data_IF_368901444330
#
_entry.id   IF_368901444330
#
_cell.length_a   1.000
_cell.length_b   1.000
_cell.length_c   1.000
_cell.angle_alpha   90.00
_cell.angle_beta   90.00
_cell.angle_gamma   90.00
#
_symmetry.space_group_name_H-M   'P 1'
#
loop_
_entity.id
_entity.type
_entity.pdbx_description
1 polymer ?
#
# COMPACT_ATOMS: atom_id res chain seq x y z
N UNK A 1 23.52 -2.06 0.88
CA UNK A 1 21.97 -1.61 0.35
C UNK A 1 21.30 -2.04 1.84
N UNK A 2 20.88 -0.36 2.28
CA UNK A 2 18.93 -1.13 3.11
C UNK A 2 17.74 -1.85 2.21
N UNK A 3 17.26 -2.83 3.22
CA UNK A 3 15.85 -2.75 2.58
C UNK A 3 15.07 -1.77 2.44
N UNK A 4 14.04 -1.81 1.81
CA UNK A 4 13.07 -0.94 1.57
C UNK A 4 12.19 -0.46 2.60
N UNK A 5 12.34 -1.64 3.84
CA UNK A 5 11.24 -1.94 4.98
C UNK A 5 11.97 -0.42 6.42
N UNK A 6 13.57 -0.75 5.70
CA UNK A 6 14.53 -0.29 6.76
C UNK A 6 14.16 1.47 6.01
N UNK A 7 14.18 1.55 4.91
CA UNK A 7 14.19 2.75 4.44
C UNK A 7 13.04 3.44 5.26
N UNK A 8 11.91 2.49 4.63
CA UNK A 8 10.77 3.32 4.92
C UNK A 8 10.28 3.45 6.84
N UNK A 9 10.49 2.77 7.62
CA UNK A 9 10.56 3.08 9.06
C UNK A 9 11.27 3.98 9.50
N UNK A 10 12.72 4.10 8.70
CA UNK A 10 13.32 5.46 9.33
C UNK A 10 12.53 6.66 8.61
N UNK A 11 12.19 6.56 7.49
CA UNK A 11 11.24 7.83 6.92
C UNK A 11 10.16 8.09 7.43
N UNK A 12 9.54 7.12 7.99
CA UNK A 12 8.59 7.37 8.58
C UNK A 12 8.22 7.75 9.91
N UNK A 13 9.40 7.20 10.92
CA UNK A 13 9.76 7.65 11.99
C UNK A 13 10.15 9.23 12.23
N UNK A 14 11.09 10.01 11.13
CA UNK A 14 11.19 11.07 11.14
C UNK A 14 10.11 11.72 11.18
N UNK A 15 9.41 11.51 10.04
CA UNK A 15 7.99 11.98 9.82
C UNK A 15 6.79 12.50 10.87
N UNK A 16 7.13 11.46 12.11
CA UNK A 16 5.91 11.17 12.94
C UNK A 16 4.80 10.29 11.65
N UNK A 17 4.40 9.77 11.57
CA UNK A 17 3.88 9.22 10.44
C UNK A 17 3.59 7.95 10.77
N UNK A 18 2.51 6.96 11.05
CA UNK A 18 2.18 5.85 11.13
C UNK A 18 1.48 4.82 9.29
N UNK A 19 1.86 3.58 10.06
CA UNK A 19 1.42 2.70 8.27
C UNK A 19 0.28 1.62 9.08
N UNK A 20 -0.57 1.19 8.20
CA UNK A 20 -1.42 0.18 8.16
C UNK A 20 -1.18 -0.32 6.77
N UNK A 21 -1.21 -2.07 6.72
CA UNK A 21 -1.19 -2.60 5.80
C UNK A 21 -2.09 -3.73 5.36
N UNK A 22 -2.82 -4.01 4.11
CA UNK A 22 -4.37 -4.81 3.77
C UNK A 22 -3.46 -5.54 3.24
N UNK A 23 -3.65 -7.31 3.56
CA UNK A 23 -2.88 -8.04 2.36
C UNK A 23 -4.25 -9.27 2.30
N UNK A 24 -3.47 -9.66 0.91
CA UNK A 24 -4.18 -10.75 0.23
C UNK A 24 -2.94 -11.47 -0.04
N UNK A 25 -2.89 -11.97 -1.46
CA UNK A 25 -1.70 -12.72 -1.75
C UNK A 25 -0.62 -12.89 -1.36
N UNK A 26 -0.16 -12.30 -0.72
CA UNK A 26 1.55 -12.06 0.37
C UNK A 26 0.85 -12.71 1.90
N UNK A 27 -0.07 -12.60 2.33
CA UNK A 27 -0.35 -13.39 3.24
C UNK A 27 -0.09 -13.27 4.75
N UNK A 28 0.25 -11.76 4.76
CA UNK A 28 1.21 -11.35 6.30
C UNK A 28 2.52 -10.88 5.86
N UNK A 29 3.03 -10.86 4.70
CA UNK A 29 4.58 -11.08 4.12
C UNK A 29 4.91 -9.82 4.43
N UNK A 30 4.09 -8.93 3.96
CA UNK A 30 4.57 -7.54 3.95
C UNK A 30 4.53 -6.71 5.50
N UNK A 31 3.56 -7.23 6.45
CA UNK A 31 3.78 -7.17 7.83
C UNK A 31 5.29 -7.86 8.78
N UNK A 32 5.52 -8.90 7.85
CA UNK A 32 7.04 -9.64 8.42
C UNK A 32 7.55 -8.81 7.99
N UNK A 33 7.85 -8.32 6.46
CA UNK A 33 9.28 -7.67 6.29
C UNK A 33 9.67 -6.22 7.49
N UNK A 34 7.81 -5.82 7.40
CA UNK A 34 8.04 -4.48 8.68
C UNK A 34 8.57 -5.03 9.63
N UNK A 35 8.26 -5.39 10.24
CA UNK A 35 8.35 -6.22 11.81
C UNK A 35 9.22 -6.49 12.08
N UNK A 36 10.60 -7.37 11.33
CA UNK A 36 11.66 -7.29 11.15
C UNK A 36 12.72 -6.74 11.22
N UNK A 37 12.23 -4.96 11.18
CA UNK A 37 13.07 -3.90 11.01
C UNK A 37 13.30 -3.30 12.81
N UNK A 38 14.08 -3.50 13.11
CA UNK A 38 14.31 -2.29 14.66
C UNK A 38 13.90 -1.57 14.69
N UNK A 39 12.34 -0.62 15.81
CA UNK A 39 11.92 -0.01 16.13
C UNK A 39 10.47 0.84 14.96
N UNK A 40 10.12 -1.21 14.16
CA UNK A 40 8.60 -0.70 13.51
C UNK A 40 7.59 -0.56 14.55
N UNK A 41 7.47 -0.82 15.71
CA UNK A 41 6.92 -0.34 16.77
C UNK A 41 6.42 0.65 16.65
N UNK A 42 7.10 2.27 16.67
CA UNK A 42 6.78 3.55 16.21
C UNK A 42 5.84 3.86 14.69
N UNK A 43 5.95 3.44 14.34
CA UNK A 43 5.40 3.42 12.48
C UNK A 43 4.48 2.39 12.42
N UNK A 44 4.41 1.15 12.18
CA UNK A 44 3.65 0.15 12.26
C UNK A 44 2.33 0.23 13.31
N UNK A 45 1.30 0.42 12.70
CA UNK A 45 -0.29 0.24 13.42
C UNK A 45 -0.28 -1.40 13.37
N UNK A 46 -0.38 -2.03 12.26
CA UNK A 46 -1.02 -3.40 12.60
C UNK A 46 -0.98 -3.85 10.85
N UNK A 47 -1.91 -4.81 10.68
CA UNK A 47 -2.38 -5.66 9.33
C UNK A 47 -3.24 -5.90 9.58
N UNK A 48 -4.38 -6.14 8.44
CA UNK A 48 -5.17 -7.06 8.05
C UNK A 48 -5.51 -8.21 6.75
N UNK A 49 -4.94 -9.32 7.04
CA UNK A 49 -5.11 -10.37 6.22
C UNK A 49 -6.39 -10.55 5.47
N UNK A 50 -7.19 -9.65 4.51
CA UNK A 50 -8.18 -10.21 4.09
C UNK A 50 -8.27 -11.28 2.98
N UNK A 51 -8.14 -12.03 3.15
CA UNK A 51 -7.38 -13.01 1.87
C UNK A 51 -8.71 -13.80 0.84
N UNK A 52 -9.93 -13.77 2.08
CA UNK A 52 -11.32 -14.55 1.56
C UNK A 52 -11.85 -12.63 1.01
N UNK A 53 -12.70 -12.93 -0.35
CA UNK A 53 -13.23 -11.98 -0.81
C UNK A 53 -14.02 -11.00 0.57
N UNK A 54 -15.02 -11.58 1.00
CA UNK A 54 -15.91 -11.03 1.70
C UNK A 54 -15.24 -10.53 2.92
N UNK A 55 -14.12 -10.70 3.05
CA UNK A 55 -13.37 -9.94 4.24
C UNK A 55 -12.52 -8.84 4.15
N UNK A 56 -12.72 -8.43 2.69
CA UNK A 56 -12.67 -7.19 1.97
C UNK A 56 -13.18 -6.32 2.07
N UNK A 57 -14.54 -6.45 1.60
CA UNK A 57 -16.01 -5.95 2.00
C UNK A 57 -16.10 -5.87 3.77
N UNK A 58 -16.11 -6.54 4.32
CA UNK A 58 -16.70 -6.88 6.06
C UNK A 58 -15.41 -6.06 6.89
N UNK A 59 -14.08 -6.11 6.87
CA UNK A 59 -13.27 -5.66 7.07
C UNK A 59 -12.45 -4.11 7.06
N UNK A 60 -12.23 -3.87 5.38
CA UNK A 60 -11.67 -3.09 4.63
C UNK A 60 -12.80 -2.27 4.03
N UNK A 61 -13.94 -2.40 4.39
CA UNK A 61 -14.78 -1.80 3.69
C UNK A 61 -14.96 -1.20 2.14
N UNK A 62 -13.96 -2.39 1.54
CA UNK A 62 -14.32 -2.55 0.16
C UNK A 62 -15.92 -2.79 -0.63
N UNK A 63 -16.25 -2.05 -1.84
CA UNK A 63 -17.40 -2.09 -2.41
C UNK A 63 -17.90 -3.44 -2.33
N UNK A 64 -18.73 -4.10 -2.27
CA UNK A 64 -19.70 -5.43 -2.47
C UNK A 64 -19.92 -5.57 -3.81
N UNK A 65 -20.65 -4.59 -4.66
CA UNK A 65 -21.12 -4.84 -5.86
C UNK A 65 -19.75 -4.51 -6.79
N UNK A 66 -18.76 -3.60 -6.35
CA UNK A 66 -16.90 -4.18 -7.31
C UNK A 66 -17.03 -5.29 -7.14
N UNK A 67 -16.82 -5.79 -5.75
CA UNK A 67 -15.79 -6.89 -5.62
C UNK A 67 -17.16 -8.64 -6.55
N UNK A 68 -18.53 -8.18 -6.47
CA UNK A 68 -19.34 -9.25 -7.11
C UNK A 68 -19.14 -8.57 -9.01
N UNK A 69 -18.59 -7.79 -9.11
CA UNK A 69 -18.52 -7.28 -10.81
C UNK A 69 -16.94 -7.51 -11.36
N UNK A 70 -16.34 -7.33 -11.01
CA UNK A 70 -14.64 -7.23 -10.93
C UNK A 70 -13.54 -8.32 -10.46
N UNK A 71 -14.27 -9.07 -9.15
CA UNK A 71 -13.49 -10.27 -8.85
C UNK A 71 -12.69 -8.95 -7.89
N UNK A 72 -12.07 -10.13 -6.70
CA UNK A 72 -10.96 -9.24 -6.02
C UNK A 72 -9.99 -8.99 -6.11
N UNK A 73 -9.19 -8.91 -7.68
CA UNK A 73 -8.35 -8.67 -8.27
C UNK A 73 -8.30 -7.84 -9.33
N UNK A 74 -8.69 -6.69 -8.86
CA UNK A 74 -8.81 -5.45 -9.58
C UNK A 74 -7.81 -4.16 -9.08
N UNK A 75 -7.97 -3.22 -9.86
CA UNK A 75 -6.79 -2.09 -9.71
C UNK A 75 -7.69 -1.45 -8.29
N UNK A 76 -9.47 -1.19 -8.48
CA UNK A 76 -10.23 -0.27 -7.64
C UNK A 76 -10.44 -0.86 -6.18
N UNK A 77 -10.50 -2.44 -6.47
CA UNK A 77 -10.48 -3.24 -5.18
C UNK A 77 -9.03 -2.67 -4.29
N UNK A 78 -7.80 -2.94 -5.09
CA UNK A 78 -6.46 -2.72 -4.39
C UNK A 78 -6.38 -1.63 -3.38
N UNK A 79 -7.06 -0.26 -4.22
CA UNK A 79 -7.58 1.34 -4.04
C UNK A 79 -8.32 1.37 -2.44
N UNK A 80 -9.17 0.62 -2.75
CA UNK A 80 -10.49 0.34 -1.53
C UNK A 80 -9.65 0.14 -0.83
N UNK A 81 -9.09 -1.14 -0.41
CA UNK A 81 -8.07 -1.93 0.38
C UNK A 81 -7.31 -1.02 1.73
N UNK A 82 -6.24 -0.25 0.42
CA UNK A 82 -5.70 0.60 1.31
C UNK A 82 -6.15 1.77 2.11
N UNK A 83 -7.19 2.37 1.43
CA UNK A 83 -7.60 3.14 2.08
C UNK A 83 -8.55 2.81 3.43
N UNK A 84 -9.54 1.54 2.92
CA UNK A 84 -9.81 1.17 4.50
C UNK A 84 -9.04 0.55 5.33
N UNK A 85 -7.98 -0.09 4.77
CA UNK A 85 -6.75 -0.44 5.74
C UNK A 85 -6.72 0.66 7.15
N UNK A 86 -5.90 1.63 6.34
CA UNK A 86 -5.83 3.14 6.91
C UNK A 86 -6.69 3.74 8.08
N UNK A 87 -7.64 3.76 7.10
CA UNK A 87 -9.36 4.11 8.39
C UNK A 87 -9.24 3.14 9.43
N UNK A 88 -9.50 1.90 8.92
CA UNK A 88 -9.50 1.07 10.27
C UNK A 88 -8.80 0.83 11.06
N UNK A 89 -7.28 1.09 11.00
CA UNK A 89 -6.34 0.72 11.87
C UNK A 89 -6.09 2.48 12.79
N UNK A 90 -6.58 3.43 11.85
CA UNK A 90 -5.82 5.31 12.16
C UNK A 90 -4.42 5.60 12.09
N UNK A 91 -4.08 5.15 10.92
CA UNK A 91 -2.60 5.47 10.38
C UNK A 91 -3.03 6.65 9.20
N UNK A 92 -1.63 6.92 9.59
CA UNK A 92 -1.34 7.85 8.11
C UNK A 92 -1.63 7.50 6.68
N UNK A 93 -0.89 6.33 6.83
CA UNK A 93 -0.42 5.66 5.56
C UNK A 93 -1.50 4.27 5.41
N UNK A 94 -2.35 3.90 4.22
CA UNK A 94 -2.10 2.72 4.18
C UNK A 94 -1.85 1.96 3.10
N UNK A 95 -1.53 0.94 2.82
CA UNK A 95 -1.26 -0.20 1.85
C UNK A 95 -1.60 -1.50 1.23
N UNK A 96 -2.23 -1.65 0.30
CA UNK A 96 -2.84 -3.24 -0.11
C UNK A 96 -2.08 -3.90 -1.20
N UNK A 97 -2.24 -4.88 -0.88
CA UNK A 97 -1.61 -6.08 -2.12
C UNK A 97 -3.10 -7.31 -2.42
N UNK A 98 -3.45 -7.02 -3.59
CA UNK A 98 -4.08 -8.67 -4.29
C UNK A 98 -3.75 -8.82 -5.56
N UNK A 99 -4.44 -9.62 -5.97
CA UNK A 99 -3.58 -10.73 -6.61
C UNK A 99 -3.67 -12.54 -7.00
N UNK A 100 -3.11 -12.99 -8.08
CA UNK A 100 -3.22 -14.34 -8.29
C UNK A 100 -1.63 -14.93 -8.49
N UNK A 101 -1.09 -15.65 -7.24
CA UNK A 101 0.15 -15.75 -6.80
C UNK A 101 -0.08 -17.48 -7.52
N UNK A 102 -1.05 -17.77 -7.82
CA UNK A 102 -0.47 -19.15 -8.69
C UNK A 102 -0.70 -20.44 -7.92
N UNK A 103 -0.53 -21.98 -8.31
CA UNK A 103 -0.32 -21.58 -9.54
C UNK A 103 -1.68 -21.41 -10.37
N UNK A 104 -2.93 -21.69 -10.25
CA UNK A 104 -3.41 -21.80 -11.63
C UNK A 104 -4.18 -20.14 -11.05
N UNK A 105 -4.95 -19.70 -12.66
CA UNK A 105 -5.56 -18.65 -12.65
C UNK A 105 -6.57 -18.48 -11.85
N UNK A 106 -7.39 -17.85 -11.20
CA UNK A 106 -8.46 -17.14 -9.91
C UNK A 106 -8.67 -15.67 -10.79
N UNK A 107 -10.83 -16.10 -10.99
CA UNK A 107 -11.18 -15.16 -11.14
C UNK A 107 -10.92 -14.59 -12.77
N UNK A 108 -10.79 -15.19 -13.50
CA UNK A 108 -10.56 -14.84 -15.04
C UNK A 108 -8.78 -14.27 -15.15
N UNK A 109 -8.67 -13.54 -13.89
CA UNK A 109 -6.67 -13.28 -14.17
C UNK A 109 -5.68 -14.42 -14.14
N UNK A 110 -4.70 -14.22 -15.16
CA UNK A 110 -3.81 -14.77 -14.83
C UNK A 110 -2.78 -14.95 -14.05
N UNK A 111 -2.16 -16.15 -13.58
CA UNK A 111 -1.05 -16.13 -12.67
C UNK A 111 0.11 -14.92 -12.75
N UNK A 112 0.36 -14.23 -11.98
CA UNK A 112 0.77 -13.15 -11.77
C UNK A 112 0.72 -11.98 -11.84
N UNK A 113 -0.65 -11.51 -12.07
CA UNK A 113 -1.54 -10.59 -12.00
C UNK A 113 -1.90 -10.36 -10.51
N UNK A 114 -0.49 -8.91 -10.47
CA UNK A 114 -1.00 -7.94 -8.81
C UNK A 114 -1.30 -7.24 -9.30
N UNK A 115 -2.11 -6.28 -8.04
CA UNK A 115 -2.03 -4.63 -8.13
C UNK A 115 -1.49 -4.54 -6.74
N UNK A 116 -0.92 -3.31 -6.55
CA UNK A 116 -0.56 -3.26 -5.25
C UNK A 116 -0.65 -1.23 -5.15
N UNK A 117 -1.35 -0.77 -4.05
CA UNK A 117 -2.09 0.33 -3.73
C UNK A 117 -0.96 0.99 -2.42
N UNK A 118 -0.93 2.43 -2.56
CA UNK A 118 -1.02 3.35 -1.21
C UNK A 118 -1.88 4.18 -1.54
N UNK A 119 -2.63 4.86 -0.24
CA UNK A 119 -3.43 5.89 0.37
C UNK A 119 -2.88 6.45 1.39
N UNK A 120 -2.87 7.58 1.40
CA UNK A 120 -1.81 8.16 2.04
C UNK A 120 -2.71 9.83 2.78
N UNK A 121 -2.36 10.63 3.18
CA UNK A 121 -2.60 12.16 3.35
C UNK A 121 -3.05 12.86 2.11
N UNK A 122 -4.07 13.81 1.86
CA UNK A 122 -4.02 14.23 0.83
C UNK A 122 -2.88 15.63 0.59
N UNK A 123 -2.12 15.81 -0.04
CA UNK A 123 -1.22 16.61 -0.48
C UNK A 123 -1.85 17.63 -1.08
N UNK A 124 -1.38 19.37 -1.08
CA UNK A 124 -2.41 20.63 -1.83
C UNK A 124 -1.80 20.67 -3.16
N UNK A 125 -0.41 19.41 -3.71
CA UNK A 125 -0.72 19.45 -5.17
C UNK A 125 -2.21 17.83 -5.50
N UNK A 126 -2.13 17.20 -4.66
CA UNK A 126 -3.35 15.79 -5.16
C UNK A 126 -4.55 16.91 -5.91
N UNK A 127 -4.70 17.79 -6.33
CA UNK A 127 -6.03 18.11 -6.57
C UNK A 127 -7.21 17.37 -7.25
N UNK A 128 -7.23 16.47 -7.22
CA UNK A 128 -8.14 15.47 -7.50
C UNK A 128 -8.30 13.99 -5.69
N UNK A 129 -9.72 13.87 -5.98
CA UNK A 129 -10.26 13.46 -4.71
C UNK A 129 -9.78 11.98 -4.84
N UNK A 130 -8.44 12.02 -2.96
CA UNK A 130 -8.01 10.79 -3.24
C UNK A 130 -6.19 10.57 -3.35
N UNK A 131 -5.53 10.59 -2.25
CA UNK A 131 -3.85 11.04 -2.51
C UNK A 131 -3.23 9.04 -2.81
N UNK A 132 -4.12 8.52 -3.48
CA UNK A 132 -3.91 7.24 -3.63
C UNK A 132 -3.09 7.31 -5.10
N UNK A 133 -2.08 5.78 -4.98
CA UNK A 133 -1.73 5.51 -5.89
C UNK A 133 -1.62 3.95 -6.27
N UNK A 134 -2.20 3.40 -7.13
CA UNK A 134 -2.09 1.99 -7.81
C UNK A 134 -1.74 1.40 -8.57
N UNK A 135 -0.50 0.81 -8.62
CA UNK A 135 0.30 -0.18 -9.64
C UNK A 135 -0.07 -1.29 -9.86
N UNK A 136 -0.25 -1.75 -11.23
CA UNK A 136 -0.41 -2.95 -11.95
C UNK A 136 1.04 -3.85 -11.99
N UNK A 137 1.01 -5.10 -11.66
CA UNK A 137 2.00 -5.75 -11.73
C UNK A 137 1.66 -7.17 -12.64
N UNK A 138 2.56 -7.45 -13.53
CA UNK A 138 2.72 -8.53 -14.35
C UNK A 138 4.47 -9.27 -13.62
N UNK A 139 3.80 -10.50 -12.81
CA UNK A 139 5.08 -10.91 -12.00
C UNK A 139 5.04 -12.11 -12.89
N UNK A 140 6.56 -12.64 -12.78
CA UNK A 140 6.47 -14.00 -13.19
C UNK A 140 7.38 -14.63 -12.06
N UNK A 141 7.03 -16.41 -12.24
CA UNK A 141 7.99 -17.01 -11.38
C UNK A 141 6.79 -17.95 -10.44
N UNK A 142 7.10 -18.51 -9.66
CA UNK A 142 6.65 -19.15 -8.81
C UNK A 142 5.90 -18.69 -7.88
N UNK A 143 5.22 -19.24 -7.20
CA UNK A 143 3.89 -18.82 -6.17
C UNK A 143 4.76 -17.64 -4.79
N UNK A 144 5.92 -18.33 -4.04
CA UNK A 144 6.74 -17.40 -3.47
C UNK A 144 7.23 -16.21 -3.99
N UNK A 145 7.54 -16.51 -5.12
CA UNK A 145 8.23 -15.40 -5.73
C UNK A 145 7.38 -14.27 -6.04
N UNK A 146 6.72 -14.84 -6.90
CA UNK A 146 5.47 -13.87 -6.65
C UNK A 146 5.11 -12.79 -5.48
N UNK A 147 4.89 -13.58 -4.77
CA UNK A 147 4.56 -13.28 -3.03
C UNK A 147 5.51 -12.34 -2.69
N UNK A 148 6.64 -12.67 -2.78
CA UNK A 148 7.68 -11.62 -1.90
C UNK A 148 8.36 -10.87 -3.03
N UNK A 149 8.14 -10.69 -4.32
CA UNK A 149 7.84 -9.68 -5.43
C UNK A 149 6.63 -8.65 -5.37
N UNK A 150 5.64 -9.11 -4.72
CA UNK A 150 4.45 -8.10 -4.55
C UNK A 150 4.90 -7.87 -3.08
N UNK A 151 5.08 -8.24 -2.42
CA UNK A 151 5.94 -7.01 -1.33
C UNK A 151 7.15 -6.10 -1.28
N UNK A 152 7.96 -6.31 -2.27
CA UNK A 152 8.88 -5.19 -2.52
C UNK A 152 8.22 -4.27 -3.08
N UNK A 153 7.49 -4.53 -4.11
CA UNK A 153 6.98 -3.57 -4.89
C UNK A 153 6.08 -2.56 -4.03
N UNK A 154 4.97 -3.06 -3.51
CA UNK A 154 4.23 -2.15 -2.03
C UNK A 154 5.09 -1.39 -1.60
N UNK A 155 5.97 -1.67 -1.05
CA UNK A 155 7.22 -0.93 -0.49
C UNK A 155 7.52 -0.28 -0.90
N UNK A 156 7.96 -0.45 -1.99
CA UNK A 156 9.00 0.91 -3.03
C UNK A 156 7.91 1.55 -3.25
N UNK A 157 6.59 1.25 -3.98
CA UNK A 157 5.53 2.31 -3.98
C UNK A 157 5.11 3.28 -2.52
N UNK A 158 5.62 3.06 -1.29
CA UNK A 158 5.28 3.83 -0.69
C UNK A 158 6.48 4.73 -0.28
N UNK A 159 7.63 3.91 -0.31
CA UNK A 159 8.87 4.69 -0.22
C UNK A 159 8.61 5.98 -1.30
N UNK A 160 8.36 5.40 -2.57
CA UNK A 160 8.08 6.81 -3.66
C UNK A 160 7.08 7.71 -3.21
N UNK A 161 6.02 7.36 -2.77
CA UNK A 161 5.36 8.56 -1.87
C UNK A 161 5.53 9.03 -0.72
N UNK A 162 6.13 8.31 0.16
CA UNK A 162 6.52 9.52 1.18
C UNK A 162 7.57 9.55 0.85
N UNK A 163 9.13 9.51 0.15
CA UNK A 163 9.90 10.99 -0.49
C UNK A 163 9.19 11.80 -1.56
N UNK A 164 8.74 11.55 -2.41
CA UNK A 164 8.30 12.74 -2.98
C UNK A 164 7.56 13.58 -2.60
N UNK A 165 6.60 13.11 -1.42
CA UNK A 165 5.78 14.33 -0.33
C UNK A 165 7.02 15.51 0.02
N UNK A 166 8.17 14.57 0.73
CA UNK A 166 8.99 15.45 1.74
C UNK A 166 9.43 16.48 0.13
N UNK A 167 10.04 16.41 -0.95
CA UNK A 167 10.43 17.47 -2.11
C UNK A 167 9.14 18.58 -2.26
N UNK A 168 8.25 17.88 -2.15
CA UNK A 168 6.78 19.18 -2.48
C UNK A 168 6.88 19.90 -1.62
N UNK A 169 6.96 19.47 0.13
CA UNK A 169 6.67 20.22 1.18
C UNK A 169 7.37 21.18 1.13
N UNK A 170 9.37 20.72 0.81
CA UNK A 170 10.03 21.75 0.99
C UNK A 170 9.90 22.85 -0.10
N UNK A 171 9.74 22.61 -1.15
CA UNK A 171 9.81 23.22 -2.18
C UNK A 171 8.47 24.78 -2.00
N UNK A 172 7.03 23.89 -1.06
CA UNK A 172 5.95 24.77 -0.36
C UNK A 172 6.42 25.98 0.27
N UNK A 173 7.14 25.72 1.39
CA UNK A 173 7.95 26.24 2.55
C UNK A 173 9.19 27.33 2.21
N UNK A 174 9.74 26.98 1.10
CA UNK A 174 10.33 27.86 0.13
C UNK A 174 10.15 29.06 -0.41
N UNK A 175 9.05 28.80 -0.67
CA UNK A 175 8.33 29.83 -2.01
C UNK A 175 7.23 30.58 -0.97
N UNK A 176 7.07 30.28 0.22
CA UNK A 176 6.35 31.13 1.58
C UNK A 176 7.28 32.23 2.05
N UNK A 177 8.38 31.54 2.36
CA UNK A 177 9.66 32.10 2.66
C UNK A 177 10.60 33.49 1.98
N UNK A 178 9.92 33.10 0.63
CA UNK A 178 10.55 33.92 -0.04
C UNK A 178 9.41 34.80 -1.13
N UNK A 179 8.29 35.12 -0.86
CA UNK A 179 7.04 35.63 -1.33
C UNK A 179 6.50 37.06 -0.82
N UNK A 180 7.73 37.40 -0.03
CA UNK A 180 6.80 38.64 0.86
C UNK A 180 6.76 40.14 0.06
N UNK A 181 6.42 40.80 -0.84
CA UNK A 181 6.99 42.12 -1.03
C UNK A 181 5.80 42.21 -0.48
#
# INVERSE_FOLDING_TARGET
MSSPATDLVRLLTVRGETLAVAESLTGGLVAAEITAVPGASKVFRGSVTAYATELKHRLLGVDATLLERQGAVDPQVAEQMAAGVRKALGADWGIATTGVAGPDPQDGQPVGTVFVAVDGPLTAAARSAGGGKVEALRLNGSRTEIRMESVRSVLALLLEQVAGEQYGNERAQDTERNGGF
#
